data_IF_294990890240
#
_entry.id   IF_294990890240
#
_cell.length_a   1.000
_cell.length_b   1.000
_cell.length_c   1.000
_cell.angle_alpha   90.00
_cell.angle_beta   90.00
_cell.angle_gamma   90.00
#
_symmetry.space_group_name_H-M   'P 1'
#
loop_
_entity.id
_entity.type
_entity.pdbx_description
1 polymer ?
#
# COMPACT_ATOMS: atom_id res chain seq x y z
N UNK A 1 3.73 -15.87 17.25
CA UNK A 1 4.49 -14.83 17.15
C UNK A 1 3.81 -13.30 17.19
N UNK A 2 3.55 -12.40 18.46
CA UNK A 2 3.12 -11.16 18.80
C UNK A 2 3.89 -9.90 18.04
N UNK A 3 3.93 -9.86 16.27
CA UNK A 3 4.16 -8.34 15.44
C UNK A 3 3.58 -7.45 16.69
N UNK A 4 5.11 -6.92 17.25
CA UNK A 4 4.76 -5.38 17.54
C UNK A 4 4.45 -4.63 16.90
N UNK A 5 3.74 -3.56 17.41
CA UNK A 5 2.49 -2.98 17.02
C UNK A 5 3.71 -1.82 15.98
N UNK A 6 3.32 -1.51 14.68
CA UNK A 6 4.12 -0.84 13.75
C UNK A 6 3.99 0.42 14.47
N UNK A 7 5.04 0.93 15.13
CA UNK A 7 4.44 2.74 15.53
C UNK A 7 4.77 3.38 13.69
N UNK A 8 3.57 3.57 14.06
CA UNK A 8 3.34 4.75 12.44
C UNK A 8 4.12 5.50 12.45
N UNK A 9 4.94 6.21 11.27
CA UNK A 9 5.77 7.39 11.68
C UNK A 9 5.11 8.57 12.53
N UNK A 10 5.66 9.03 13.58
CA UNK A 10 5.00 9.74 14.22
C UNK A 10 5.99 11.52 13.96
N UNK A 11 6.44 11.19 12.36
CA UNK A 11 6.82 12.82 12.10
C UNK A 11 6.20 14.07 12.56
N UNK A 12 6.60 14.74 13.02
CA UNK A 12 5.92 16.05 13.35
C UNK A 12 5.47 16.51 12.03
N UNK A 13 4.26 16.26 11.55
CA UNK A 13 3.63 17.50 10.84
C UNK A 13 4.12 17.92 9.50
N UNK A 14 5.29 17.14 9.54
CA UNK A 14 6.42 17.99 8.26
C UNK A 14 6.28 16.87 7.14
N UNK A 15 5.57 17.61 6.02
CA UNK A 15 5.75 16.50 4.73
C UNK A 15 6.95 16.16 3.83
N UNK A 16 7.68 15.14 3.65
CA UNK A 16 8.80 14.77 3.53
C UNK A 16 9.49 15.26 1.86
N UNK A 17 9.90 15.63 1.58
CA UNK A 17 10.62 16.55 0.27
C UNK A 17 10.32 15.59 -0.84
N UNK A 18 9.44 15.93 -1.68
CA UNK A 18 9.08 15.54 -2.80
C UNK A 18 7.57 14.93 -2.83
N UNK A 19 7.04 14.76 -1.44
CA UNK A 19 5.47 13.77 -0.92
C UNK A 19 4.91 15.05 -1.11
N UNK A 20 3.78 14.76 -2.01
CA UNK A 20 2.51 15.45 -2.05
C UNK A 20 1.50 15.28 -1.11
N UNK A 21 0.57 15.93 -0.37
CA UNK A 21 -0.24 15.74 0.66
C UNK A 21 -1.86 15.19 0.37
N UNK A 22 -2.86 13.98 0.54
CA UNK A 22 -3.94 13.62 0.30
C UNK A 22 -4.62 13.26 1.70
N UNK A 23 -5.34 14.63 2.27
CA UNK A 23 -6.20 14.97 3.51
C UNK A 23 -7.23 13.56 3.40
N UNK A 24 -7.53 12.88 4.47
CA UNK A 24 -8.55 12.27 4.62
C UNK A 24 -9.06 12.80 5.69
N UNK A 25 -10.89 12.53 4.84
CA UNK A 25 -12.07 13.16 5.83
C UNK A 25 -11.60 12.90 7.27
N UNK A 26 -11.48 11.81 7.65
CA UNK A 26 -12.02 11.29 9.12
C UNK A 26 -11.01 10.44 9.42
N UNK A 27 -10.38 10.20 10.73
CA UNK A 27 -9.53 9.29 11.05
C UNK A 27 -9.68 7.86 11.08
N UNK A 28 -8.65 7.07 10.30
CA UNK A 28 -8.88 5.30 10.43
C UNK A 28 -9.70 5.42 8.77
N UNK A 29 -9.79 6.19 8.20
CA UNK A 29 -10.79 6.24 7.01
C UNK A 29 -9.71 5.16 5.71
N UNK A 30 -8.45 5.26 6.02
CA UNK A 30 -7.86 4.10 5.32
C UNK A 30 -6.99 3.27 6.21
N UNK A 31 -7.07 2.23 5.69
CA UNK A 31 -6.36 1.17 6.95
C UNK A 31 -4.79 0.28 5.84
N UNK A 32 -3.86 1.32 5.44
CA UNK A 32 -3.32 0.92 4.36
C UNK A 32 -2.93 -0.99 4.61
N UNK A 33 -2.08 -1.36 5.93
CA UNK A 33 -1.74 -2.56 5.82
C UNK A 33 -3.30 -3.78 5.90
N UNK A 34 -3.92 -3.26 5.93
CA UNK A 34 -5.45 -3.99 6.03
C UNK A 34 -5.90 -3.77 4.54
N UNK A 35 -5.71 -2.81 3.48
CA UNK A 35 -5.99 -2.54 2.26
C UNK A 35 -5.37 -3.44 1.30
N UNK A 36 -3.95 -2.73 1.31
CA UNK A 36 -2.91 -3.06 0.31
C UNK A 36 -2.49 -4.16 0.55
N UNK A 37 -1.94 -4.36 1.67
CA UNK A 37 -1.13 -5.44 1.90
C UNK A 37 -1.26 -7.03 1.28
N UNK A 38 -0.62 -7.75 0.90
CA UNK A 38 -0.74 -8.81 0.24
C UNK A 38 -1.64 -9.80 0.48
N UNK A 39 -1.45 -9.80 2.18
CA UNK A 39 -2.18 -10.40 3.03
C UNK A 39 -3.91 -10.81 3.38
N UNK A 40 -4.19 -9.20 2.60
CA UNK A 40 -5.44 -9.24 2.79
C UNK A 40 -6.46 -9.70 1.57
N UNK A 41 -5.67 -10.45 0.51
CA UNK A 41 -6.04 -10.88 -0.61
C UNK A 41 -6.70 -10.01 -1.92
N UNK A 42 -7.01 -8.67 -1.85
CA UNK A 42 -7.52 -8.42 -2.64
C UNK A 42 -6.13 -7.53 -3.84
N UNK A 43 -5.18 -7.60 -3.25
CA UNK A 43 -4.08 -6.49 -4.29
C UNK A 43 -2.73 -7.35 -3.73
N UNK A 44 -2.34 -7.82 -5.14
CA UNK A 44 -0.71 -8.75 -5.02
C UNK A 44 0.50 -7.72 -5.46
N UNK A 45 0.58 -6.33 -5.78
CA UNK A 45 1.62 -5.63 -6.62
C UNK A 45 2.03 -4.71 -5.62
N UNK A 46 1.50 -4.28 -4.61
CA UNK A 46 1.44 -3.00 -3.46
C UNK A 46 3.31 -4.38 -3.06
N UNK A 47 3.96 -3.22 -3.01
CA UNK A 47 5.28 -3.66 -2.17
C UNK A 47 5.46 -2.63 -0.86
N UNK A 48 5.64 -3.08 0.26
CA UNK A 48 6.10 -2.91 2.00
C UNK A 48 7.81 -2.90 1.42
N UNK A 49 8.20 -1.57 1.65
CA UNK A 49 10.18 -1.35 1.96
C UNK A 49 10.22 -0.53 3.06
N UNK A 50 10.65 -1.11 4.02
CA UNK A 50 10.52 -0.30 5.24
C UNK A 50 12.27 -0.15 5.60
N UNK A 51 12.87 0.94 6.08
CA UNK A 51 14.17 1.21 5.97
C UNK A 51 14.19 1.92 7.34
N UNK A 52 15.74 1.89 7.95
CA UNK A 52 16.16 2.66 8.98
C UNK A 52 16.67 4.09 8.38
N UNK A 53 15.97 4.96 8.98
CA UNK A 53 16.65 6.28 8.50
C UNK A 53 17.81 6.45 9.44
N UNK A 54 18.88 7.03 8.92
CA UNK A 54 20.32 7.23 9.21
C UNK A 54 20.40 8.53 10.38
N UNK A 55 19.79 9.11 10.18
CA UNK A 55 19.48 10.74 10.29
C UNK A 55 18.22 10.55 11.90
N UNK A 56 17.19 10.06 11.64
CA UNK A 56 16.27 9.95 12.96
C UNK A 56 16.20 8.50 13.83
N UNK A 57 17.27 7.47 13.39
CA UNK A 57 17.43 6.13 13.54
C UNK A 57 15.70 5.45 13.73
N UNK A 58 14.97 6.18 13.26
CA UNK A 58 13.39 5.31 13.08
C UNK A 58 13.59 4.58 11.81
N UNK A 59 12.54 3.41 12.52
CA UNK A 59 12.38 2.83 11.22
C UNK A 59 11.32 3.31 10.19
N UNK A 60 11.69 3.89 8.94
CA UNK A 60 10.70 4.24 8.19
C UNK A 60 9.74 3.33 7.12
N UNK A 61 8.55 3.45 6.88
CA UNK A 61 8.00 2.81 5.69
C UNK A 61 7.18 3.30 4.92
N UNK A 62 7.58 2.65 3.30
CA UNK A 62 6.33 3.07 2.38
C UNK A 62 6.42 1.88 1.48
N UNK A 63 4.71 2.43 0.97
CA UNK A 63 4.10 1.49 -0.13
C UNK A 63 4.54 2.00 -1.25
N UNK A 64 4.82 0.74 -2.15
CA UNK A 64 5.29 1.59 -3.80
C UNK A 64 4.36 0.25 -4.80
N UNK A 65 3.90 1.14 -5.65
CA UNK A 65 2.88 0.29 -6.34
C UNK A 65 3.64 1.20 -8.07
N UNK A 66 3.74 -0.10 -9.11
CA UNK A 66 3.84 0.26 -10.51
C UNK A 66 2.79 -0.31 -10.93
N UNK A 67 1.62 0.53 -11.41
CA UNK A 67 0.61 -0.10 -12.14
C UNK A 67 0.70 0.84 -13.33
N UNK A 68 0.45 0.42 -14.67
CA UNK A 68 -0.09 1.34 -15.86
C UNK A 68 0.80 1.93 -16.13
N UNK A 69 0.49 3.29 -16.21
CA UNK A 69 1.08 4.39 -16.46
C UNK A 69 1.81 5.26 -15.51
N UNK A 70 1.50 4.98 -14.21
CA UNK A 70 2.42 5.08 -12.91
C UNK A 70 3.07 4.24 -11.96
N UNK A 71 4.02 5.27 -11.31
CA UNK A 71 4.74 4.55 -10.08
C UNK A 71 4.83 5.25 -9.11
N UNK A 72 4.31 4.86 -8.19
CA UNK A 72 4.14 6.09 -7.05
C UNK A 72 4.46 5.04 -5.66
N UNK A 73 4.70 6.00 -4.48
CA UNK A 73 5.25 5.98 -3.38
C UNK A 73 3.96 6.51 -2.46
N UNK A 74 3.70 5.37 -1.72
CA UNK A 74 2.66 5.41 -0.64
C UNK A 74 3.14 5.65 1.19
N UNK A 75 2.71 6.77 1.70
CA UNK A 75 2.50 7.07 3.08
C UNK A 75 1.52 6.95 3.92
N UNK A 76 1.29 6.64 5.00
CA UNK A 76 0.54 6.84 5.89
C UNK A 76 0.70 7.92 7.18
N UNK A 77 0.11 9.13 7.01
CA UNK A 77 0.53 10.35 8.05
C UNK A 77 -0.92 10.16 8.99
N UNK A 78 -0.74 9.00 10.11
CA UNK A 78 -1.43 8.97 11.10
C UNK A 78 -1.74 10.85 11.99
N UNK A 79 -0.78 11.24 12.30
CA UNK A 79 -0.84 12.41 13.03
C UNK A 79 -1.80 13.91 12.20
N UNK A 80 -1.13 13.89 10.98
CA UNK A 80 -1.97 14.76 10.20
C UNK A 80 -3.17 14.32 9.11
N UNK A 81 -3.90 12.91 9.51
CA UNK A 81 -4.48 12.55 8.70
C UNK A 81 -4.62 12.14 7.46
N UNK A 82 -3.47 11.54 6.76
CA UNK A 82 -3.33 11.96 5.20
C UNK A 82 -2.58 10.91 4.79
N UNK A 83 -2.63 11.01 3.38
CA UNK A 83 -2.38 10.08 2.52
C UNK A 83 -0.83 10.70 2.10
N UNK A 84 0.54 10.40 2.20
CA UNK A 84 1.44 11.44 1.57
C UNK A 84 2.22 9.93 0.37
N UNK A 85 1.71 10.72 -0.75
CA UNK A 85 2.18 10.14 -2.15
C UNK A 85 3.43 11.15 -2.87
N UNK A 86 3.87 10.17 -3.57
CA UNK A 86 5.42 10.64 -4.20
C UNK A 86 5.19 10.14 -5.77
N UNK A 87 4.56 11.35 -6.94
CA UNK A 87 5.10 9.89 -7.91
C UNK A 87 6.28 9.92 -8.52
N UNK A 88 7.30 8.90 -8.73
CA UNK A 88 8.34 8.70 -9.63
C UNK A 88 8.16 8.52 -10.91
N UNK A 89 7.06 8.09 -12.09
CA UNK A 89 6.70 7.92 -12.90
C UNK A 89 4.77 8.66 -13.49
N UNK A 90 4.69 8.89 -14.33
CA UNK A 90 5.66 9.87 -14.95
C UNK A 90 6.13 11.20 -14.41
N UNK A 91 7.58 11.23 -15.09
CA UNK A 91 8.21 12.65 -14.40
C UNK A 91 7.47 13.55 -14.55
N UNK A 92 7.01 13.52 -16.06
CA UNK A 92 6.07 14.88 -16.34
C UNK A 92 4.68 15.08 -16.32
N UNK A 93 4.47 15.96 -15.41
CA UNK A 93 2.77 16.22 -15.02
C UNK A 93 1.66 16.24 -15.74
N UNK A 94 1.75 16.41 -17.03
CA UNK A 94 1.07 16.32 -18.04
C UNK A 94 -0.79 15.85 -18.06
N UNK A 95 -0.74 14.59 -17.54
CA UNK A 95 -1.84 14.11 -17.83
C UNK A 95 -2.58 12.99 -16.73
N UNK A 96 -2.13 12.54 -15.50
CA UNK A 96 -3.01 12.28 -14.46
C UNK A 96 -2.85 12.84 -13.31
N UNK A 97 -3.93 13.17 -13.17
CA UNK A 97 -4.35 13.31 -11.70
C UNK A 97 -4.26 12.23 -10.68
N UNK A 98 -3.08 12.21 -10.18
CA UNK A 98 -3.01 10.91 -9.58
C UNK A 98 -3.43 11.12 -7.60
N UNK A 99 -3.64 12.63 -7.05
CA UNK A 99 -4.61 12.59 -6.47
C UNK A 99 -6.06 11.54 -6.77
N UNK A 100 -6.58 12.18 -7.63
CA UNK A 100 -8.42 11.93 -7.76
C UNK A 100 -7.98 10.65 -7.83
N UNK A 101 -7.14 9.74 -8.71
CA UNK A 101 -6.62 8.42 -9.34
C UNK A 101 -6.94 7.75 -7.56
N UNK A 102 -5.77 8.16 -6.74
CA UNK A 102 -5.83 8.28 -5.51
C UNK A 102 -7.60 7.78 -4.58
N UNK A 103 -7.91 8.75 -4.82
CA UNK A 103 -9.48 8.75 -4.11
C UNK A 103 -10.46 7.63 -5.07
N UNK A 104 -10.38 7.43 -6.05
CA UNK A 104 -11.02 7.09 -7.00
C UNK A 104 -10.26 5.05 -6.05
N UNK A 105 -9.16 5.07 -6.12
CA UNK A 105 -8.66 3.59 -6.25
C UNK A 105 -8.95 3.38 -4.73
N UNK A 106 -9.04 4.31 -3.61
CA UNK A 106 -9.04 3.66 -2.32
C UNK A 106 -10.41 4.07 -1.98
N UNK A 107 -11.46 4.68 -2.93
CA UNK A 107 -13.12 4.89 -2.60
C UNK A 107 -13.17 5.63 -1.55
N UNK A 108 -12.50 6.70 -1.47
CA UNK A 108 -12.18 8.04 -0.58
C UNK A 108 -13.91 8.59 0.48
N UNK A 109 -14.42 8.59 -1.00
CA UNK A 109 -15.66 9.46 -1.14
C UNK A 109 -17.10 8.35 -0.66
N UNK A 110 -16.78 7.35 -0.48
CA UNK A 110 -17.70 6.46 0.40
C UNK A 110 -17.58 7.01 1.93
N UNK A 111 -18.94 7.48 2.55
CA UNK A 111 -18.73 7.25 3.63
C UNK A 111 -18.53 6.07 4.84
N UNK A 112 -17.63 5.23 4.61
CA UNK A 112 -17.45 4.14 5.34
C UNK A 112 -18.00 4.67 6.87
N UNK A 113 -17.32 5.14 7.16
CA UNK A 113 -17.76 5.40 8.94
C UNK A 113 -19.05 5.37 9.38
N UNK A 114 -20.43 6.34 8.46
CA UNK A 114 -21.53 6.21 8.54
C UNK A 114 -22.19 4.66 8.23
N UNK A 115 -21.80 4.20 7.24
CA UNK A 115 -21.48 2.52 7.36
C UNK A 115 -21.55 2.08 8.18
N UNK A 116 -20.30 1.73 8.79
CA UNK A 116 -19.77 0.59 10.12
C UNK A 116 -20.35 0.96 11.05
N UNK A 117 -21.06 2.38 11.96
CA UNK A 117 -22.11 2.60 12.65
C UNK A 117 -23.13 2.36 12.21
N UNK A 118 -23.91 2.27 11.28
CA UNK A 118 -24.95 1.35 10.73
C UNK A 118 -25.18 -0.02 11.23
N UNK A 119 -23.99 -0.68 10.59
CA UNK A 119 -23.89 -2.35 10.38
C UNK A 119 -23.18 -2.53 11.68
N UNK A 120 -22.71 -1.79 12.91
CA UNK A 120 -22.33 -1.81 14.18
C UNK A 120 -23.86 -2.03 14.84
N UNK A 121 -24.58 -1.24 14.54
CA UNK A 121 -26.44 -1.19 15.59
C UNK A 121 -27.29 -2.56 14.77
N UNK A 122 -27.02 -2.55 13.91
CA UNK A 122 -27.84 -4.14 13.58
C UNK A 122 -27.27 -5.26 13.47
N UNK A 123 -25.89 -5.47 13.36
CA UNK A 123 -25.50 -6.82 13.74
C UNK A 123 -24.19 -6.61 15.39
N UNK A 124 -24.44 -7.24 16.23
CA UNK A 124 -23.95 -7.20 17.80
C UNK A 124 -22.17 -8.14 17.32
N UNK A 125 -22.53 -8.77 16.65
CA UNK A 125 -21.12 -9.46 16.26
C UNK A 125 -20.16 -9.15 15.25
N UNK A 126 -20.75 -8.45 13.95
CA UNK A 126 -20.16 -7.28 13.36
C UNK A 126 -19.51 -6.05 14.56
N UNK A 127 -20.33 -5.47 15.42
CA UNK A 127 -19.60 -4.12 16.07
C UNK A 127 -18.78 -4.72 17.05
N UNK A 128 -18.64 -5.99 17.96
CA UNK A 128 -17.60 -6.85 18.70
C UNK A 128 -16.57 -6.85 17.64
N UNK A 129 -15.88 -6.87 16.68
CA UNK A 129 -15.20 -6.94 16.20
C UNK A 129 -14.66 -5.71 15.13
N UNK A 130 -15.81 -4.61 14.96
CA UNK A 130 -15.39 -3.65 13.91
C UNK A 130 -14.19 -3.08 13.88
N UNK A 131 -13.70 -2.70 15.09
CA UNK A 131 -12.45 -1.96 15.34
C UNK A 131 -11.04 -2.18 14.36
N UNK A 132 -11.36 -3.70 14.09
CA UNK A 132 -10.18 -4.17 14.28
C UNK A 132 -10.05 -4.32 12.54
N UNK A 133 -11.13 -4.00 11.63
CA UNK A 133 -10.86 -3.75 10.51
C UNK A 133 -11.39 -2.03 9.83
N UNK A 134 -11.70 -1.44 10.81
CA UNK A 134 -11.78 0.39 10.58
C UNK A 134 -10.69 0.40 8.90
N UNK A 135 -11.54 1.37 8.13
CA UNK A 135 -10.36 1.92 6.70
C UNK A 135 -10.16 0.94 6.06
N UNK A 136 -10.95 -0.84 6.48
CA UNK A 136 -10.73 -1.71 5.30
C UNK A 136 -11.55 -1.36 4.02
N UNK A 137 -11.10 -0.92 2.90
CA UNK A 137 -11.69 -0.85 2.08
C UNK A 137 -12.02 -1.53 0.78
N UNK A 138 -12.54 -1.49 -0.29
CA UNK A 138 -13.01 -2.54 -1.35
C UNK A 138 -12.08 -1.63 -2.21
N UNK A 139 -10.95 -2.31 -2.91
CA UNK A 139 -10.61 -1.26 -4.10
C UNK A 139 -10.79 -0.97 -5.64
N UNK A 140 -11.10 -0.11 -6.26
CA UNK A 140 -11.31 0.11 -7.53
C UNK A 140 -9.69 -0.03 -8.04
N UNK A 141 -9.62 -1.52 -8.44
CA UNK A 141 -8.49 -1.96 -8.80
C UNK A 141 -8.77 -1.69 -10.56
N UNK A 142 -7.36 -2.18 -10.89
CA UNK A 142 -7.45 -1.84 -13.01
C UNK A 142 -8.25 -3.62 -13.59
N UNK A 143 -9.30 -3.54 -14.01
CA UNK A 143 -9.89 -4.63 -14.47
C UNK A 143 -9.32 -5.97 -14.72
N UNK A 144 -8.10 -5.74 -16.01
CA UNK A 144 -7.18 -6.87 -16.76
C UNK A 144 -6.19 -7.26 -15.19
N UNK A 145 -5.87 -5.92 -13.99
CA UNK A 145 -4.75 -6.89 -13.41
C UNK A 145 -6.21 -7.43 -12.01
N UNK A 146 -7.09 -7.26 -12.16
CA UNK A 146 -8.09 -8.24 -11.16
C UNK A 146 -8.23 -9.66 -11.74
N UNK A 147 -8.58 -9.38 -13.51
CA UNK A 147 -9.04 -10.28 -14.09
C UNK A 147 -7.78 -11.68 -13.98
N UNK A 148 -6.36 -10.73 -14.07
CA UNK A 148 -5.24 -11.80 -13.94
C UNK A 148 -4.89 -12.79 -12.45
N UNK A 149 -4.78 -11.76 -11.80
CA UNK A 149 -4.95 -12.01 -10.02
C UNK A 149 -6.01 -13.23 -9.71
N UNK A 150 -7.20 -13.32 -10.43
CA UNK A 150 -8.17 -14.02 -9.96
C UNK A 150 -8.34 -15.68 -10.80
N UNK A 151 -7.53 -15.04 -12.15
CA UNK A 151 -6.73 -16.62 -12.44
C UNK A 151 -6.20 -17.33 -11.97
N UNK A 152 -4.63 -16.36 -11.39
CA UNK A 152 -4.30 -17.33 -10.34
C UNK A 152 -4.88 -17.89 -9.28
N UNK A 153 -6.04 -17.18 -9.08
CA UNK A 153 -6.42 -17.55 -7.48
C UNK A 153 -7.24 -18.65 -7.72
N UNK A 154 -7.50 -19.44 -8.89
CA UNK A 154 -7.98 -20.86 -8.79
C UNK A 154 -7.36 -21.51 -8.47
N UNK A 155 -7.69 -22.47 -7.20
CA UNK A 155 -7.35 -23.67 -6.74
C UNK A 155 -6.10 -23.36 -5.83
N UNK A 156 -5.85 -22.07 -5.41
CA UNK A 156 -4.43 -21.29 -4.68
C UNK A 156 -4.92 -20.88 -3.38
N UNK A 157 -3.39 -20.70 -3.28
CA UNK A 157 -3.34 -19.70 -1.50
C UNK A 157 -2.96 -18.57 -1.94
N UNK A 158 -2.45 -17.37 -0.84
CA UNK A 158 -2.58 -16.17 -1.22
C UNK A 158 -0.72 -16.07 -1.49
N UNK A 159 0.22 -16.93 -0.77
CA UNK A 159 1.41 -16.57 -0.97
C UNK A 159 1.76 -17.07 -2.78
N UNK A 160 1.22 -18.02 -3.05
CA UNK A 160 1.99 -19.03 -4.36
C UNK A 160 1.21 -17.48 -5.26
N UNK A 161 -0.31 -17.30 -5.20
CA UNK A 161 -0.88 -16.16 -6.16
C UNK A 161 0.18 -14.90 -6.22
N UNK A 162 0.75 -14.61 -5.12
CA UNK A 162 1.25 -13.50 -5.30
C UNK A 162 2.56 -13.44 -5.70
N UNK A 163 3.34 -14.50 -5.53
CA UNK A 163 3.97 -15.04 -6.41
C UNK A 163 4.30 -15.24 -7.98
N UNK A 164 2.81 -15.49 -8.50
CA UNK A 164 2.49 -15.82 -9.78
C UNK A 164 1.98 -14.93 -10.29
N UNK A 165 1.45 -14.01 -9.88
CA UNK A 165 1.39 -11.99 -10.17
C UNK A 165 2.55 -11.61 -10.63
N UNK A 166 4.11 -11.67 -9.04
CA UNK A 166 4.99 -11.01 -9.56
C UNK A 166 5.57 -11.77 -11.02
N UNK A 167 5.64 -12.88 -11.21
CA UNK A 167 6.60 -13.61 -12.26
C UNK A 167 5.62 -13.46 -13.71
N UNK A 168 4.19 -13.03 -13.91
CA UNK A 168 3.73 -12.59 -14.94
C UNK A 168 4.08 -10.95 -14.92
N UNK A 169 4.55 -10.28 -14.09
CA UNK A 169 5.09 -8.65 -15.09
C UNK A 169 6.25 -8.86 -14.67
N UNK A 170 7.33 -9.72 -14.18
CA UNK A 170 8.31 -10.13 -14.41
C UNK A 170 8.85 -10.36 -15.93
N UNK A 171 8.07 -11.29 -16.69
CA UNK A 171 7.95 -11.93 -17.78
C UNK A 171 7.38 -10.68 -18.83
N UNK A 172 6.12 -10.01 -18.61
CA UNK A 172 5.58 -9.79 -19.40
C UNK A 172 5.55 -8.18 -19.08
N UNK A 173 6.21 -7.44 -18.26
CA UNK A 173 6.34 -6.01 -18.00
C UNK A 173 8.00 -5.23 -18.65
N UNK A 174 8.30 -4.87 -19.03
CA UNK A 174 9.23 -3.44 -18.91
C UNK A 174 9.62 -2.86 -17.65
N UNK A 175 10.66 -3.23 -16.73
CA UNK A 175 10.94 -2.56 -15.82
C UNK A 175 10.54 -1.31 -16.00
N UNK A 176 9.90 0.07 -15.44
CA UNK A 176 9.79 1.37 -15.62
C UNK A 176 11.10 2.60 -15.09
N UNK A 177 10.73 2.06 -13.29
CA UNK A 177 11.94 2.92 -12.47
C UNK A 177 12.31 1.99 -11.01
N UNK A 178 12.90 1.97 -10.64
CA UNK A 178 13.49 1.85 -9.53
C UNK A 178 13.15 2.51 -8.36
N UNK A 179 12.82 2.44 -7.24
CA UNK A 179 12.79 3.52 -5.93
C UNK A 179 14.41 3.64 -5.94
N UNK A 180 14.70 5.11 -5.39
CA UNK A 180 16.02 5.55 -5.14
C UNK A 180 15.34 5.56 -3.20
N UNK A 181 16.29 5.13 -2.42
CA UNK A 181 16.63 5.33 -0.93
C UNK A 181 17.07 6.25 -0.58
N UNK A 182 17.79 7.03 0.67
CA UNK A 182 18.69 7.85 1.11
C UNK A 182 19.79 6.58 0.99
N UNK A 183 20.96 7.28 1.11
CA UNK A 183 22.67 6.64 0.91
C UNK A 183 22.39 6.16 2.63
N UNK A 184 22.92 5.15 2.39
CA UNK A 184 23.30 4.62 4.12
C UNK A 184 21.62 4.05 4.59
N UNK A 185 20.80 4.28 3.90
CA UNK A 185 19.46 3.27 4.23
C UNK A 185 19.15 1.77 4.21
N UNK A 186 19.05 1.08 5.64
CA UNK A 186 19.07 0.01 5.58
C UNK A 186 17.65 -1.12 4.82
N UNK A 187 17.49 -1.57 4.24
CA UNK A 187 16.39 -2.23 3.48
C UNK A 187 16.10 -2.99 4.70
N UNK A 188 14.77 -2.95 5.62
CA UNK A 188 14.09 -3.70 6.68
C UNK A 188 12.70 -4.25 5.28
N UNK A 189 13.10 -5.59 5.30
CA UNK A 189 11.79 -6.25 4.89
C UNK A 189 11.28 -6.79 5.85
N UNK A 190 9.30 -6.16 5.65
CA UNK A 190 9.04 -6.75 7.27
C UNK A 190 8.65 -8.29 6.86
N UNK A 191 9.09 -9.30 5.77
CA UNK A 191 8.32 -10.08 5.68
C UNK A 191 10.09 -11.08 6.34
N UNK A 192 9.39 -12.32 6.42
CA UNK A 192 11.00 -13.18 6.99
C UNK A 192 11.06 -13.78 5.61
N UNK A 193 12.12 -13.07 5.43
CA UNK A 193 12.58 -13.76 3.15
C UNK A 193 12.37 -15.38 3.49
N UNK A 194 11.78 -15.49 3.36
CA UNK A 194 12.39 -17.37 2.78
C UNK A 194 13.37 -17.10 1.60
N UNK A 195 14.72 -16.92 1.90
CA UNK A 195 16.05 -17.22 1.70
C UNK A 195 16.54 -16.95 0.40
N UNK A 196 15.83 -16.25 -0.49
CA UNK A 196 16.58 -15.92 -1.85
C UNK A 196 15.73 -14.36 -2.37
N UNK A 197 14.40 -14.95 -2.17
CA UNK A 197 13.53 -14.52 -3.28
C UNK A 197 13.39 -12.65 -3.54
N UNK A 198 13.35 -12.26 -2.36
CA UNK A 198 13.13 -10.73 -2.29
C UNK A 198 14.11 -9.74 -2.27
N UNK A 199 15.55 -10.16 -1.95
CA UNK A 199 16.79 -9.59 -2.09
C UNK A 199 17.04 -9.05 -3.45
N UNK A 200 16.83 -10.01 -4.56
CA UNK A 200 16.63 -9.34 -5.93
C UNK A 200 15.65 -9.16 -6.65
N UNK A 201 14.34 -8.96 -5.88
CA UNK A 201 13.56 -8.65 -6.53
C UNK A 201 13.20 -6.60 -6.02
N UNK A 202 13.36 -6.65 -4.60
CA UNK A 202 13.92 -5.39 -4.33
C UNK A 202 14.30 -4.37 -4.96
N UNK A 203 14.81 -4.63 -5.82
CA UNK A 203 16.60 -4.05 -6.91
C UNK A 203 15.40 -3.80 -8.07
N UNK A 204 14.33 -4.97 -8.26
CA UNK A 204 13.66 -4.42 -10.05
C UNK A 204 12.86 -4.03 -9.96
N UNK A 205 12.40 -2.70 -10.36
CA UNK A 205 10.78 -2.13 -10.50
C UNK A 205 9.89 -3.20 -11.44
N UNK A 206 8.70 -2.96 -11.41
CA UNK A 206 7.68 -3.68 -12.12
C UNK A 206 7.27 -2.92 -13.34
#
# INVERSE_FOLDING_TARGET
VRLAPFRTWMGVGRVPAGYQRLPLSYAGQVALPLTIAHQCGQVFRWRQVAWLDPVSDEIEAEWSLCLANRVILLRHDAVTNALLYRILYPTEKKEHDTESWLRDYFNLDVPLDAWFQEWCARDPIFAKHANRFNGTTILRQDPWECLCAFICSSNNNIPRISQMVHKLCDHFSEPLLSPTYPEGARLCTTFPPKKKYYSDVAAKPL
#
